data_IF_364569346684
#
_entry.id   IF_364569346684
#
_cell.length_a   1.000
_cell.length_b   1.000
_cell.length_c   1.000
_cell.angle_alpha   90.00
_cell.angle_beta   90.00
_cell.angle_gamma   90.00
#
_symmetry.space_group_name_H-M   'P 1'
#
loop_
_entity.id
_entity.type
_entity.pdbx_description
1 polymer ?
#
# COMPACT_ATOMS: atom_id res chain seq x y z
N UNK A 1 -0.17 -19.13 -34.58
CA UNK A 1 1.52 -17.93 -34.51
C UNK A 1 1.50 -17.49 -33.64
N UNK A 2 2.74 -17.33 -32.74
CA UNK A 2 2.81 -16.76 -31.59
C UNK A 2 4.28 -16.12 -31.76
N UNK A 3 4.55 -15.04 -32.06
CA UNK A 3 5.11 -14.01 -32.76
C UNK A 3 6.46 -14.62 -31.93
N UNK A 4 7.79 -14.51 -32.44
CA UNK A 4 9.16 -14.09 -32.52
C UNK A 4 9.99 -14.04 -31.30
N UNK A 5 9.97 -14.84 -30.59
CA UNK A 5 11.14 -15.40 -29.72
C UNK A 5 12.03 -16.59 -29.77
N UNK A 6 12.91 -16.40 -29.56
CA UNK A 6 14.06 -17.80 -29.68
C UNK A 6 13.54 -18.90 -28.15
N UNK A 7 13.38 -19.77 -29.05
CA UNK A 7 13.00 -20.89 -27.68
C UNK A 7 13.70 -21.01 -26.49
N UNK A 8 14.69 -20.18 -26.43
CA UNK A 8 15.53 -20.81 -25.07
C UNK A 8 15.44 -19.40 -24.08
N UNK A 9 14.26 -18.23 -24.85
CA UNK A 9 13.72 -17.62 -23.62
C UNK A 9 12.27 -18.33 -23.06
N UNK A 10 12.02 -19.22 -23.94
CA UNK A 10 10.73 -19.75 -23.57
C UNK A 10 10.69 -19.93 -21.75
N UNK A 11 10.39 -19.12 -20.91
CA UNK A 11 10.38 -19.31 -19.32
C UNK A 11 9.03 -20.47 -19.18
N UNK A 12 9.00 -21.56 -18.85
CA UNK A 12 7.97 -22.43 -18.57
C UNK A 12 7.01 -21.73 -17.35
N UNK A 13 6.05 -21.41 -18.01
CA UNK A 13 5.15 -20.76 -17.40
C UNK A 13 4.26 -22.07 -16.30
N UNK A 14 4.77 -21.35 -14.99
CA UNK A 14 4.30 -21.93 -13.64
C UNK A 14 2.96 -21.65 -13.46
N UNK A 15 1.92 -22.60 -13.29
CA UNK A 15 0.56 -22.59 -13.25
C UNK A 15 0.43 -21.60 -12.17
N UNK A 16 1.10 -21.54 -10.76
CA UNK A 16 0.61 -21.35 -9.38
C UNK A 16 0.98 -19.70 -9.65
N UNK A 17 2.00 -19.12 -10.56
CA UNK A 17 2.39 -18.31 -11.01
C UNK A 17 1.02 -17.02 -11.77
N UNK A 18 0.95 -18.23 -12.56
CA UNK A 18 -0.54 -16.88 -13.72
C UNK A 18 -1.53 -17.34 -12.63
N UNK A 19 -2.30 -18.48 -12.02
CA UNK A 19 -3.12 -18.16 -11.40
C UNK A 19 -3.03 -16.78 -10.34
N UNK A 20 -2.21 -16.60 -9.53
CA UNK A 20 -1.45 -15.98 -8.60
C UNK A 20 -1.93 -14.38 -9.56
N UNK A 21 -1.20 -14.42 -10.38
CA UNK A 21 -1.26 -12.62 -11.30
C UNK A 21 -2.64 -12.38 -11.65
N UNK A 22 -3.30 -13.68 -12.10
CA UNK A 22 -4.82 -13.66 -12.78
C UNK A 22 -5.76 -13.41 -11.80
N UNK A 23 -5.69 -13.39 -10.33
CA UNK A 23 -6.26 -13.22 -9.42
C UNK A 23 -6.34 -11.92 -8.94
N UNK A 24 -4.67 -11.26 -9.01
CA UNK A 24 -4.13 -10.58 -8.68
C UNK A 24 -4.91 -8.68 -9.07
N UNK A 25 -5.22 -9.53 -10.81
CA UNK A 25 -5.47 -8.57 -11.90
C UNK A 25 -7.01 -8.25 -11.89
N UNK A 26 -7.54 -9.62 -11.06
CA UNK A 26 -8.93 -9.28 -10.78
C UNK A 26 -9.54 -8.67 -9.27
N UNK A 27 -8.33 -8.46 -8.83
CA UNK A 27 -8.92 -8.07 -7.32
C UNK A 27 -9.56 -6.27 -6.86
N UNK A 28 -9.16 -5.64 -7.87
CA UNK A 28 -9.88 -4.69 -8.23
C UNK A 28 -11.37 -4.37 -8.86
N UNK A 29 -11.59 -5.70 -9.34
CA UNK A 29 -13.05 -5.91 -9.98
C UNK A 29 -13.44 -6.40 -8.69
N UNK A 30 -13.38 -7.32 -8.03
CA UNK A 30 -13.60 -7.74 -6.61
C UNK A 30 -14.39 -6.79 -5.59
N UNK A 31 -13.13 -5.95 -5.74
CA UNK A 31 -13.59 -4.80 -4.58
C UNK A 31 -14.47 -3.94 -4.17
N UNK A 32 -15.70 -4.70 -3.58
CA UNK A 32 -17.38 -4.36 -3.18
C UNK A 32 -17.30 -3.27 -1.72
N UNK A 33 -17.39 -2.10 -1.62
CA UNK A 33 -17.92 -1.92 -0.35
C UNK A 33 -19.06 -2.59 0.02
N UNK A 34 -18.59 -2.98 1.84
CA UNK A 34 -19.99 -3.50 2.39
C UNK A 34 -19.93 -2.98 4.13
N UNK A 35 -21.36 -3.07 4.58
CA UNK A 35 -21.36 -2.14 6.12
C UNK A 35 -20.23 -2.56 7.27
N UNK A 36 -19.54 -3.94 6.79
CA UNK A 36 -18.95 -5.09 7.69
C UNK A 36 -17.35 -4.19 7.11
N UNK A 37 -17.34 -3.69 6.14
CA UNK A 37 -15.52 -3.42 5.82
C UNK A 37 -15.69 -1.59 5.95
N UNK A 38 -16.20 -0.73 5.55
CA UNK A 38 -16.63 0.41 6.39
C UNK A 38 -15.66 0.63 7.31
N UNK A 39 -16.19 -0.14 8.40
CA UNK A 39 -15.20 0.66 9.65
C UNK A 39 -13.62 0.48 9.36
N UNK A 40 -13.41 -1.03 8.86
CA UNK A 40 -11.71 -1.01 8.66
C UNK A 40 -11.07 -0.27 7.08
N UNK A 41 -11.54 0.14 6.34
CA UNK A 41 -11.56 1.66 5.57
C UNK A 41 -11.75 2.98 6.06
N UNK A 42 -12.77 3.28 6.71
CA UNK A 42 -12.03 4.40 7.42
C UNK A 42 -11.04 4.48 8.28
N UNK A 43 -10.79 3.51 9.46
CA UNK A 43 -9.72 3.71 10.43
C UNK A 43 -8.12 3.36 9.28
N UNK A 44 -8.36 3.22 8.05
CA UNK A 44 -6.87 2.59 7.47
C UNK A 44 -6.76 4.28 6.12
N UNK A 45 -7.99 4.88 5.99
CA UNK A 45 -7.78 6.20 4.65
C UNK A 45 -7.43 6.81 5.62
N UNK A 46 -8.44 7.27 6.57
CA UNK A 46 -8.39 8.58 7.39
C UNK A 46 -8.07 8.25 8.59
N UNK A 47 -8.15 7.69 9.53
CA UNK A 47 -7.90 7.57 11.42
C UNK A 47 -6.38 6.98 11.27
N UNK A 48 -5.58 6.58 10.77
CA UNK A 48 -4.47 6.22 10.97
C UNK A 48 -3.47 7.31 9.95
N UNK A 49 -3.76 7.62 9.30
CA UNK A 49 -2.88 8.82 8.60
C UNK A 49 -2.98 9.95 9.29
N UNK A 50 -4.25 10.58 9.74
CA UNK A 50 -5.15 11.85 10.61
C UNK A 50 -4.12 11.78 11.79
N UNK A 51 -4.06 10.53 12.33
CA UNK A 51 -3.64 10.82 13.87
C UNK A 51 -2.29 10.46 13.25
N UNK A 52 -1.28 9.92 12.29
CA UNK A 52 0.17 10.27 12.21
C UNK A 52 0.32 12.05 12.30
N UNK A 53 -0.23 12.52 10.90
CA UNK A 53 -0.44 13.82 10.49
C UNK A 53 -0.42 14.53 12.01
N UNK A 54 -1.61 14.71 12.99
CA UNK A 54 -1.48 15.41 13.89
C UNK A 54 -0.52 14.95 15.38
N UNK A 55 0.05 13.76 15.10
CA UNK A 55 0.96 13.29 15.94
C UNK A 55 2.23 13.99 15.88
N UNK A 56 2.60 14.00 14.25
CA UNK A 56 4.09 14.37 13.28
C UNK A 56 4.02 16.02 13.91
N UNK A 57 3.12 16.69 13.72
CA UNK A 57 2.44 18.26 13.67
C UNK A 57 2.54 18.78 15.11
N UNK A 58 2.05 18.03 15.69
CA UNK A 58 2.22 18.72 17.55
C UNK A 58 3.79 18.39 17.96
N UNK A 59 4.50 17.28 17.47
CA UNK A 59 6.04 17.14 17.84
C UNK A 59 6.91 17.78 17.05
N UNK A 60 6.56 18.37 15.62
CA UNK A 60 7.30 19.67 15.11
C UNK A 60 6.57 20.86 15.85
N UNK A 61 5.34 21.02 16.09
CA UNK A 61 5.05 22.54 17.09
C UNK A 61 5.58 22.55 18.23
N UNK A 62 5.58 21.48 19.44
CA UNK A 62 6.24 21.12 20.52
C UNK A 62 7.68 21.53 20.75
N UNK A 63 8.45 20.44 19.52
CA UNK A 63 9.71 20.27 19.70
C UNK A 63 10.65 21.29 19.29
N UNK A 64 9.72 22.59 19.31
CA UNK A 64 10.49 24.06 18.71
C UNK A 64 10.59 24.45 19.79
N UNK A 65 10.58 24.28 21.34
CA UNK A 65 10.32 24.65 22.79
C UNK A 65 11.27 23.45 23.16
N UNK A 66 11.30 22.28 22.74
CA UNK A 66 12.16 21.20 23.70
C UNK A 66 13.18 21.70 23.51
N UNK A 67 13.98 21.66 24.85
CA UNK A 67 15.97 21.36 24.42
C UNK A 67 16.52 20.59 24.20
N UNK A 68 15.82 19.52 23.94
CA UNK A 68 16.29 18.52 23.67
C UNK A 68 16.57 18.49 21.77
N UNK A 69 16.31 19.45 21.23
CA UNK A 69 16.20 19.37 19.71
C UNK A 69 16.52 20.70 19.45
N UNK A 70 17.25 21.30 19.89
CA UNK A 70 17.68 22.56 19.57
C UNK A 70 19.49 22.60 18.97
N UNK A 71 20.07 21.50 18.56
CA UNK A 71 21.22 20.67 18.57
C UNK A 71 21.03 20.64 16.88
N UNK A 72 19.90 19.66 15.98
CA UNK A 72 19.52 19.92 15.10
C UNK A 72 19.33 21.11 13.80
N UNK A 73 19.21 22.19 13.96
CA UNK A 73 19.13 23.28 13.18
C UNK A 73 20.36 24.05 13.26
#
# INVERSE_FOLDING_TARGET
>A
MAGGFPANMAVKKNKFMEEWNGKREITEKSFEVNFANIPTLVMTLLVVPYGIYTWSRSEFLNGSDDPRYKDLC
#
